data_IF_657928702089
#
_entry.id   IF_657928702089
#
_cell.length_a   1.000
_cell.length_b   1.000
_cell.length_c   1.000
_cell.angle_alpha   90.00
_cell.angle_beta   90.00
_cell.angle_gamma   90.00
#
_symmetry.space_group_name_H-M   'P 1'
#
loop_
_entity.id
_entity.type
_entity.pdbx_description
1 polymer ?
#
# COMPACT_ATOMS: atom_id res chain seq x y z
N UNK A 1 56.86 -4.35 7.67
CA UNK A 1 56.45 -3.45 6.46
C UNK A 1 55.35 -4.56 5.23
N UNK A 2 53.80 -4.31 5.69
CA UNK A 2 52.81 -4.80 4.99
C UNK A 2 52.14 -4.60 3.78
N UNK A 3 53.03 -5.04 2.94
CA UNK A 3 52.12 -4.58 1.56
C UNK A 3 50.62 -4.46 0.99
N UNK A 4 49.63 -3.43 1.48
CA UNK A 4 48.29 -4.06 1.00
C UNK A 4 48.22 -3.54 -0.72
N UNK A 5 48.28 -4.76 -1.17
CA UNK A 5 47.63 -4.86 -2.98
C UNK A 5 46.44 -4.56 -3.14
N UNK A 6 45.62 -3.13 -2.85
CA UNK A 6 44.27 -3.11 -2.97
C UNK A 6 44.51 -3.30 -5.05
N UNK A 7 42.95 -4.25 -5.06
CA UNK A 7 42.73 -5.03 -6.41
C UNK A 7 41.17 -3.74 -6.44
N UNK A 8 40.99 -3.07 -6.96
CA UNK A 8 39.86 -2.30 -7.66
C UNK A 8 38.71 -3.58 -8.37
N UNK A 9 37.30 -3.29 -7.64
CA UNK A 9 36.16 -3.90 -7.50
C UNK A 9 35.77 -2.62 -8.79
N UNK A 10 35.63 -3.39 -9.95
CA UNK A 10 34.81 -2.35 -11.26
C UNK A 10 33.53 -2.69 -10.83
N UNK A 11 32.47 -1.45 -10.38
CA UNK A 11 30.91 -1.33 -10.08
C UNK A 11 30.23 -1.43 -11.27
N UNK A 12 29.84 -3.04 -11.90
CA UNK A 12 29.19 -2.77 -12.87
C UNK A 12 27.50 -1.93 -12.66
N UNK A 13 27.46 -0.94 -12.82
CA UNK A 13 26.11 0.16 -12.82
C UNK A 13 25.45 -0.90 -13.72
N UNK A 14 24.43 -2.01 -13.47
CA UNK A 14 23.15 -2.00 -13.96
C UNK A 14 22.43 -0.67 -13.67
N UNK A 15 22.56 -0.21 -14.45
CA UNK A 15 21.18 0.82 -15.18
C UNK A 15 20.02 0.05 -15.26
N UNK A 16 18.81 -0.02 -14.09
CA UNK A 16 17.51 -0.44 -14.35
C UNK A 16 17.04 0.43 -15.11
N UNK A 17 16.44 -0.89 -16.73
CA UNK A 17 15.57 0.04 -17.60
C UNK A 17 14.18 0.58 -16.96
N UNK A 18 14.06 1.45 -16.52
CA UNK A 18 12.49 1.87 -16.14
C UNK A 18 11.66 1.58 -17.39
N UNK A 19 10.87 0.69 -17.14
CA UNK A 19 9.86 0.03 -18.30
C UNK A 19 8.79 0.63 -17.52
N UNK A 20 8.50 1.66 -19.07
CA UNK A 20 6.80 2.64 -18.46
C UNK A 20 6.21 1.06 -18.82
N UNK A 21 5.43 1.37 -17.61
CA UNK A 21 3.70 0.10 -17.21
C UNK A 21 2.93 1.48 -17.82
N UNK A 22 1.65 0.95 -18.86
CA UNK A 22 0.62 1.66 -19.56
C UNK A 22 0.36 2.42 -18.05
N UNK A 23 0.07 3.73 -18.37
CA UNK A 23 -0.35 4.68 -17.52
C UNK A 23 -1.60 4.35 -16.76
N UNK A 24 -1.43 3.98 -15.65
CA UNK A 24 -2.52 4.05 -14.37
C UNK A 24 -2.00 5.21 -14.34
N UNK A 25 -3.33 6.73 -14.08
CA UNK A 25 -3.14 8.43 -14.38
C UNK A 25 -2.57 8.38 -12.50
N UNK A 26 -2.01 7.38 -11.71
CA UNK A 26 -1.75 7.89 -10.55
C UNK A 26 -0.46 8.47 -10.20
N UNK A 27 0.17 9.26 -9.76
CA UNK A 27 1.40 9.79 -9.78
C UNK A 27 2.40 8.62 -9.16
N UNK A 28 3.29 8.65 -9.15
CA UNK A 28 4.38 7.36 -8.51
C UNK A 28 4.84 7.67 -7.13
N UNK A 29 4.39 6.72 -6.36
CA UNK A 29 4.60 7.17 -4.92
C UNK A 29 6.43 6.93 -4.62
N UNK A 30 6.84 6.74 -5.36
CA UNK A 30 8.74 6.92 -4.86
C UNK A 30 9.34 7.98 -5.66
N UNK A 31 8.81 8.59 -7.16
CA UNK A 31 9.79 9.53 -7.74
C UNK A 31 8.61 10.59 -7.47
N UNK A 32 6.96 10.61 -7.24
CA UNK A 32 6.36 11.88 -7.10
C UNK A 32 5.58 11.49 -5.97
N UNK A 33 6.01 11.69 -4.61
CA UNK A 33 5.33 10.82 -3.24
C UNK A 33 4.78 12.20 -2.84
N UNK A 34 4.47 13.42 -2.90
CA UNK A 34 3.58 14.43 -2.81
C UNK A 34 2.48 14.32 -3.55
N UNK A 35 2.74 14.21 -5.25
CA UNK A 35 1.59 13.87 -5.94
C UNK A 35 1.21 12.76 -5.43
N UNK A 36 1.19 12.00 -5.00
CA UNK A 36 0.75 10.93 -4.59
C UNK A 36 0.03 10.64 -3.74
N UNK A 37 0.34 11.11 -2.39
CA UNK A 37 -0.30 11.59 -1.21
C UNK A 37 -1.25 12.97 -1.49
N UNK A 38 -1.48 13.74 -2.86
CA UNK A 38 -2.78 14.44 -2.75
C UNK A 38 -3.85 13.46 -4.12
N UNK A 39 -3.52 12.90 -5.04
CA UNK A 39 -4.25 11.56 -5.30
C UNK A 39 -4.55 11.30 -4.71
N UNK A 40 -3.83 10.25 -3.47
CA UNK A 40 -5.19 9.56 -2.48
C UNK A 40 -5.88 10.04 -1.75
N UNK A 41 -5.20 11.46 -1.47
CA UNK A 41 -7.00 12.69 -0.59
C UNK A 41 -7.86 12.91 -1.29
N UNK A 42 -7.06 13.21 -2.59
CA UNK A 42 -8.42 13.46 -4.08
C UNK A 42 -9.16 12.47 -4.09
N UNK A 43 -9.41 10.92 -4.09
CA UNK A 43 -9.91 9.87 -3.90
C UNK A 43 -10.97 9.99 -2.58
N UNK A 44 -10.27 10.21 -1.89
CA UNK A 44 -11.08 10.45 -0.40
C UNK A 44 -12.44 10.96 -0.09
N UNK A 45 -11.64 12.46 -1.14
CA UNK A 45 -12.75 13.89 -0.61
C UNK A 45 -13.24 13.88 0.28
N UNK A 46 -14.46 14.50 0.58
CA UNK A 46 -14.96 14.64 2.41
C UNK A 46 -15.39 13.33 2.52
N UNK A 47 -15.40 12.35 2.35
CA UNK A 47 -16.00 11.32 3.09
C UNK A 47 -15.43 11.15 4.25
N UNK A 48 -15.79 10.55 5.27
CA UNK A 48 -15.70 9.81 6.28
C UNK A 48 -14.29 8.71 6.30
N UNK A 49 -13.15 8.66 6.93
CA UNK A 49 -12.07 7.87 6.52
C UNK A 49 -12.57 6.71 7.76
N UNK A 50 -12.87 7.02 8.17
CA UNK A 50 -13.42 5.97 9.16
C UNK A 50 -14.36 5.01 8.52
N UNK A 51 -15.51 5.64 7.73
CA UNK A 51 -16.49 4.61 7.12
C UNK A 51 -16.10 3.85 6.00
N UNK A 52 -14.82 5.02 5.36
CA UNK A 52 -14.47 4.11 4.02
C UNK A 52 -13.66 2.90 4.50
N UNK A 53 -12.77 3.04 5.33
CA UNK A 53 -11.81 1.67 5.78
C UNK A 53 -12.98 0.89 7.01
N UNK A 54 -13.94 1.11 6.97
CA UNK A 54 -15.09 0.25 7.84
C UNK A 54 -15.41 -0.64 6.90
N UNK A 55 -15.46 -0.47 5.45
CA UNK A 55 -16.97 -0.61 4.44
C UNK A 55 -15.98 -2.17 3.78
N UNK A 56 -14.05 -1.75 3.64
CA UNK A 56 -13.34 -1.92 2.43
C UNK A 56 -13.32 -3.35 2.96
N UNK A 57 -13.07 -4.42 3.95
CA UNK A 57 -12.87 -5.50 4.30
C UNK A 57 -14.38 -6.33 3.14
N UNK A 58 -15.84 -5.43 3.02
CA UNK A 58 -16.68 -6.45 2.86
C UNK A 58 -16.54 -5.87 1.39
N UNK A 59 -16.07 -4.90 1.25
CA UNK A 59 -15.76 -4.96 -0.71
C UNK A 59 -14.72 -5.59 -1.40
N UNK A 60 -13.53 -5.85 -0.88
CA UNK A 60 -12.53 -6.64 -0.65
C UNK A 60 -12.81 -8.09 -0.69
N UNK A 61 -14.06 -8.49 -0.20
CA UNK A 61 -14.29 -10.38 -0.09
C UNK A 61 -15.31 -10.44 -0.75
N UNK A 62 -16.05 -8.71 -1.54
CA UNK A 62 -17.66 -9.00 -2.45
C UNK A 62 -16.71 -9.22 -3.78
N UNK A 63 -14.95 -8.28 -3.77
CA UNK A 63 -14.70 -8.65 -4.98
C UNK A 63 -13.77 -10.21 -5.71
N UNK A 64 -13.15 -10.08 -4.45
CA UNK A 64 -12.33 -11.69 -4.38
C UNK A 64 -13.68 -13.12 -4.65
N UNK A 65 -15.04 -12.29 -4.41
CA UNK A 65 -15.89 -13.68 -4.63
C UNK A 65 -16.33 -13.26 -6.26
N UNK A 66 -16.44 -12.23 -6.95
CA UNK A 66 -17.17 -11.48 -8.11
C UNK A 66 -15.31 -12.38 -9.19
N UNK A 67 -14.28 -12.43 -8.90
CA UNK A 67 -13.34 -12.43 -9.58
C UNK A 67 -13.13 -14.56 -9.64
N UNK A 68 -13.59 -15.07 -8.56
CA UNK A 68 -13.28 -16.53 -8.58
C UNK A 68 -12.54 -16.78 -8.75
N UNK A 69 -12.42 -17.98 -10.03
CA UNK A 69 -11.00 -18.48 -10.75
C UNK A 69 -10.03 -17.46 -11.22
N UNK A 70 -10.96 -16.37 -11.90
CA UNK A 70 -9.11 -14.52 -12.18
C UNK A 70 -9.30 -14.51 -11.24
N UNK A 71 -9.04 -14.32 -10.10
CA UNK A 71 -8.40 -13.62 -9.45
C UNK A 71 -7.05 -13.52 -8.82
N UNK A 72 -6.63 -14.21 -9.41
CA UNK A 72 -4.58 -14.71 -9.53
C UNK A 72 -4.73 -14.24 -11.07
N UNK A 73 -5.34 -14.12 -12.16
CA UNK A 73 -4.96 -13.90 -13.44
C UNK A 73 -4.53 -12.62 -13.68
N UNK A 74 -3.58 -11.77 -14.36
CA UNK A 74 -3.04 -10.55 -13.87
C UNK A 74 -3.49 -10.06 -15.53
N UNK A 75 -4.01 -8.79 -15.98
CA UNK A 75 -4.72 -8.48 -17.44
C UNK A 75 -3.33 -8.47 -18.48
N UNK A 76 -2.08 -8.15 -17.61
CA UNK A 76 -0.89 -7.82 -18.36
C UNK A 76 0.74 -8.60 -18.11
N UNK A 77 1.46 -8.93 -18.56
CA UNK A 77 2.23 -9.48 -17.97
C UNK A 77 3.26 -8.60 -16.56
N UNK A 78 2.76 -7.30 -16.70
CA UNK A 78 3.76 -6.54 -15.81
C UNK A 78 2.63 -5.99 -15.15
N UNK A 79 1.41 -6.28 -14.87
CA UNK A 79 0.02 -5.82 -14.28
C UNK A 79 -0.27 -6.30 -13.23
N UNK A 80 -1.01 -5.80 -11.85
CA UNK A 80 -1.13 -6.83 -10.90
C UNK A 80 -2.74 -7.28 -11.29
N UNK A 81 -2.72 -8.56 -10.84
CA UNK A 81 -4.01 -9.25 -10.54
C UNK A 81 -4.76 -9.01 -9.22
N UNK A 82 -6.03 -9.49 -9.39
CA UNK A 82 -6.94 -8.68 -8.18
C UNK A 82 -6.61 -9.61 -6.96
N UNK A 83 -5.93 -10.30 -6.77
CA UNK A 83 -4.94 -10.92 -5.29
C UNK A 83 -3.82 -10.43 -5.08
N UNK A 84 -3.25 -10.13 -5.70
CA UNK A 84 -1.99 -8.76 -5.86
C UNK A 84 -2.58 -7.68 -5.23
N UNK A 85 -3.59 -6.82 -5.92
CA UNK A 85 -4.12 -5.36 -5.35
C UNK A 85 -4.49 -6.30 -3.65
N UNK A 86 -4.76 -6.87 -3.07
CA UNK A 86 -5.63 -7.42 -2.14
C UNK A 86 -4.13 -7.51 -1.51
N UNK A 87 -3.40 -8.45 -1.46
CA UNK A 87 -2.29 -8.46 -1.15
C UNK A 87 -1.42 -7.31 -0.53
N UNK A 88 -1.35 -6.38 -2.01
CA UNK A 88 -1.01 -5.16 -1.41
C UNK A 88 -1.67 -4.33 -0.22
N UNK A 89 -2.82 -4.46 -0.05
CA UNK A 89 -3.16 -3.77 0.59
C UNK A 89 -3.56 -4.20 1.80
N UNK A 90 -3.17 -5.37 2.38
CA UNK A 90 -2.79 -6.19 3.28
C UNK A 90 -1.39 -6.20 3.72
N UNK A 91 -0.54 -5.85 3.04
CA UNK A 91 0.86 -5.20 3.32
C UNK A 91 0.84 -3.63 4.08
N UNK A 92 0.13 -2.96 3.26
CA UNK A 92 -0.12 -1.66 3.40
C UNK A 92 -0.60 -1.50 4.93
N UNK A 93 -1.62 -2.29 4.95
CA UNK A 93 -2.83 -2.26 6.42
C UNK A 93 -1.48 -2.95 7.73
N UNK A 94 -0.62 -3.67 7.21
CA UNK A 94 0.27 -4.25 8.60
C UNK A 94 1.28 -3.28 8.68
N UNK A 95 1.95 -2.27 7.56
CA UNK A 95 2.71 -0.97 7.69
C UNK A 95 2.04 0.08 8.30
N UNK A 96 0.89 0.66 8.43
CA UNK A 96 0.59 1.34 8.63
C UNK A 96 -0.27 1.25 10.47
N UNK A 97 -0.44 0.12 10.64
CA UNK A 97 -0.76 -1.10 12.12
C UNK A 97 0.26 -0.26 12.58
N UNK A 98 1.60 -0.48 12.55
CA UNK A 98 2.78 -0.16 13.09
C UNK A 98 3.18 1.44 13.12
N UNK A 99 2.92 1.91 11.88
CA UNK A 99 3.08 3.35 12.38
C UNK A 99 2.16 4.17 13.22
N UNK A 100 1.24 3.63 12.95
CA UNK A 100 -0.19 4.70 13.85
C UNK A 100 0.63 4.29 15.26
N UNK A 101 1.06 3.21 16.22
CA UNK A 101 1.46 2.52 17.47
C UNK A 101 2.75 3.20 17.46
N UNK A 102 3.47 3.79 16.74
CA UNK A 102 4.63 4.91 16.69
C UNK A 102 4.18 6.14 17.14
N UNK A 103 3.00 6.52 15.86
CA UNK A 103 3.04 8.00 16.19
C UNK A 103 2.47 8.68 17.14
N UNK A 104 1.79 8.00 18.02
CA UNK A 104 0.63 7.84 18.94
C UNK A 104 1.32 8.05 19.98
N UNK A 105 2.18 6.81 20.79
CA UNK A 105 3.13 6.35 21.35
C UNK A 105 4.58 7.55 21.25
N UNK A 106 5.34 7.71 20.16
CA UNK A 106 6.50 8.08 20.44
C UNK A 106 6.67 9.44 20.08
N UNK A 107 7.60 10.42 20.63
CA UNK A 107 7.54 11.56 20.01
C UNK A 107 8.71 11.64 18.78
N UNK A 108 7.68 11.95 17.59
CA UNK A 108 8.61 12.61 15.86
C UNK A 108 9.31 11.49 15.77
N UNK A 109 8.38 9.69 15.89
CA UNK A 109 9.43 9.09 15.66
C UNK A 109 9.63 8.33 13.90
N UNK A 110 10.82 8.02 13.77
CA UNK A 110 11.31 7.53 12.30
C UNK A 110 10.12 6.93 11.33
N UNK A 111 9.53 7.09 10.35
CA UNK A 111 8.78 6.35 9.68
C UNK A 111 9.23 5.51 8.38
N UNK A 112 10.02 4.27 8.34
CA UNK A 112 10.23 3.67 7.36
C UNK A 112 9.73 3.60 5.93
N UNK A 113 9.86 4.38 5.29
CA UNK A 113 9.10 3.70 3.83
C UNK A 113 9.36 2.10 3.12
N UNK A 114 8.84 1.56 2.21
CA UNK A 114 9.17 0.66 1.62
C UNK A 114 8.69 0.29 -0.18
N UNK A 115 8.94 -0.11 -0.32
CA UNK A 115 8.84 -0.72 -2.14
C UNK A 115 7.81 -1.19 -2.48
N UNK A 116 6.66 -0.94 -2.83
CA UNK A 116 5.50 -1.44 -2.62
C UNK A 116 5.17 -2.43 -4.09
N UNK A 117 5.91 -2.43 -5.35
CA UNK A 117 6.19 -3.46 -6.21
C UNK A 117 6.53 -4.40 -6.12
N UNK A 118 7.70 -3.89 -5.12
CA UNK A 118 9.08 -4.66 -4.95
C UNK A 118 8.53 -5.76 -3.66
N UNK A 119 7.28 -5.72 -2.73
CA UNK A 119 7.13 -6.60 -1.93
C UNK A 119 6.47 -7.26 -2.54
N UNK A 120 5.22 -6.82 -3.49
CA UNK A 120 4.07 -7.44 -4.91
C UNK A 120 5.00 -9.07 -5.14
N UNK A 121 6.03 -8.74 -6.35
CA UNK A 121 6.68 -9.09 -6.86
C UNK A 121 7.54 -10.34 -6.06
N UNK A 122 7.88 -9.90 -4.66
CA UNK A 122 9.25 -11.16 -4.02
C UNK A 122 8.43 -11.98 -2.88
N UNK A 123 6.59 -11.21 -2.70
CA UNK A 123 6.20 -12.19 -1.56
C UNK A 123 4.86 -12.45 -1.78
N UNK A 124 4.27 -12.18 -2.83
CA UNK A 124 3.18 -12.23 -3.37
C UNK A 124 2.84 -12.74 -4.97
N UNK A 125 3.33 -14.17 -4.82
CA UNK A 125 3.03 -14.67 -5.95
C UNK A 125 2.35 -15.64 -6.45
N UNK A 126 1.55 -15.64 -7.26
CA UNK A 126 -0.14 -16.17 -7.46
C UNK A 126 0.31 -17.81 -7.94
N UNK A 127 -0.51 -18.82 -7.49
CA UNK A 127 -2.10 -18.73 -6.52
C UNK A 127 -1.38 -18.35 -5.77
N UNK A 128 -2.34 -17.64 -4.83
CA UNK A 128 -2.07 -16.76 -3.38
C UNK A 128 -3.61 -17.41 -2.82
N UNK A 129 -3.97 -18.12 -1.68
CA UNK A 129 -4.83 -18.25 -0.91
C UNK A 129 -5.82 -16.86 -0.64
N UNK A 130 -6.84 -16.66 -1.32
CA UNK A 130 -7.45 -15.03 -0.94
C UNK A 130 -7.92 -14.80 0.52
N UNK A 131 -8.04 -16.09 1.42
CA UNK A 131 -8.73 -16.50 2.77
C UNK A 131 -7.54 -16.06 3.31
N UNK A 132 -6.29 -16.44 3.17
CA UNK A 132 -5.19 -15.88 4.22
C UNK A 132 -4.63 -15.02 4.26
N UNK A 133 -4.98 -13.64 3.30
CA UNK A 133 -5.15 -12.68 3.09
C UNK A 133 -6.25 -11.84 4.13
N UNK A 134 -7.39 -11.73 3.75
CA UNK A 134 -8.81 -11.88 4.48
C UNK A 134 -8.10 -12.17 5.87
N UNK A 135 -7.66 -13.15 6.25
CA UNK A 135 -7.61 -13.29 7.81
C UNK A 135 -6.35 -12.61 8.49
N UNK A 136 -5.60 -12.14 7.50
CA UNK A 136 -4.80 -10.57 8.11
C UNK A 136 -5.33 -9.38 8.24
N UNK A 137 -5.77 -9.08 7.19
CA UNK A 137 -6.45 -7.61 6.75
C UNK A 137 -7.60 -7.02 7.37
N UNK A 138 -8.28 -8.29 7.61
CA UNK A 138 -9.78 -7.82 8.72
C UNK A 138 -9.56 -7.90 10.21
N UNK A 139 -8.64 -8.69 10.78
CA UNK A 139 -8.67 -8.65 12.07
C UNK A 139 -7.45 -6.66 12.60
N UNK A 140 -6.67 -6.94 11.27
CA UNK A 140 -5.68 -5.40 11.18
C UNK A 140 -6.67 -4.22 11.15
N UNK A 141 -7.42 -4.70 10.17
CA UNK A 141 -8.13 -3.64 9.68
C UNK A 141 -9.38 -2.98 10.83
N UNK A 142 -9.78 -4.09 11.35
CA UNK A 142 -10.71 -3.77 12.76
C UNK A 142 -9.90 -3.17 13.98
N UNK A 143 -8.67 -3.58 14.22
CA UNK A 143 -8.01 -3.34 15.22
C UNK A 143 -7.33 -1.34 15.01
N UNK A 144 -7.39 -1.08 13.72
CA UNK A 144 -7.01 0.41 13.68
C UNK A 144 -8.34 0.99 13.08
N UNK A 145 -9.78 0.77 13.25
CA UNK A 145 -10.83 1.53 13.01
C UNK A 145 -10.91 1.70 14.92
N UNK A 146 -10.87 0.85 15.46
CA UNK A 146 -11.09 0.88 17.06
C UNK A 146 -9.67 1.84 17.75
N UNK A 147 -8.75 1.58 16.91
CA UNK A 147 -7.86 2.62 17.46
C UNK A 147 -8.10 4.38 17.22
N UNK A 148 -8.87 4.21 15.92
CA UNK A 148 -9.12 5.67 15.33
C UNK A 148 -10.33 6.31 16.66
N UNK A 149 -10.94 5.55 16.53
CA UNK A 149 -12.63 5.63 17.53
C UNK A 149 -12.12 6.29 19.14
N UNK A 150 -11.41 5.62 19.51
CA UNK A 150 -10.41 5.84 20.77
C UNK A 150 -9.28 6.62 21.15
N UNK A 151 -9.11 7.08 20.26
CA UNK A 151 -8.02 7.85 19.85
C UNK A 151 -8.76 9.38 20.05
N UNK A 152 -8.51 10.49 21.16
CA UNK A 152 -9.14 12.00 21.19
C UNK A 152 -8.43 12.57 19.78
N UNK A 153 -9.39 13.38 19.35
CA UNK A 153 -9.10 14.30 18.11
C UNK A 153 -7.78 15.23 18.62
N UNK A 154 -7.43 15.75 19.26
CA UNK A 154 -6.61 16.60 20.09
C UNK A 154 -5.33 15.76 20.28
N UNK A 155 -4.92 14.05 19.75
CA UNK A 155 -4.16 13.51 19.70
C UNK A 155 -3.62 12.76 18.33
N UNK A 156 -4.86 13.42 16.91
CA UNK A 156 -4.17 12.46 15.78
C UNK A 156 -3.98 13.71 15.30
N UNK A 157 -2.94 14.85 15.76
CA UNK A 157 -2.28 16.04 15.01
C UNK A 157 -0.69 15.37 15.33
N UNK A 158 -0.30 14.05 16.22
CA UNK A 158 0.90 13.95 16.44
C UNK A 158 1.21 13.53 15.50
N UNK A 159 2.43 13.61 15.39
CA UNK A 159 3.61 13.51 14.12
C UNK A 159 4.37 12.25 13.91
N UNK A 160 5.14 11.53 13.04
CA UNK A 160 6.11 10.94 13.07
C UNK A 160 6.61 11.45 11.52
N UNK A 161 7.70 10.70 11.30
CA UNK A 161 8.35 11.20 10.42
C UNK A 161 9.34 10.76 9.07
N UNK A 162 8.36 10.45 8.32
CA UNK A 162 8.42 9.99 6.77
C UNK A 162 9.88 9.82 6.11
N UNK A 163 10.49 8.58 5.85
CA UNK A 163 11.65 8.98 5.41
C UNK A 163 11.43 9.90 3.84
N UNK A 164 10.87 9.55 2.94
CA UNK A 164 10.64 9.94 1.96
C UNK A 164 9.80 11.62 1.75
N UNK A 165 7.90 11.45 2.86
CA UNK A 165 7.56 12.48 3.14
C UNK A 165 7.34 13.85 3.77
N UNK A 166 8.36 13.52 5.24
CA UNK A 166 8.72 14.35 5.90
C UNK A 166 7.57 13.78 7.33
N UNK A 167 7.05 14.97 7.46
CA UNK A 167 5.87 14.87 9.08
C UNK A 167 4.81 14.45 8.65
N UNK A 168 4.33 13.30 9.28
CA UNK A 168 2.95 12.65 9.23
C UNK A 168 2.31 12.87 10.28
N UNK A 169 0.90 13.37 10.29
CA UNK A 169 0.31 13.11 11.71
C UNK A 169 -0.82 11.81 11.28
N UNK A 170 -1.00 11.45 12.82
CA UNK A 170 -2.19 10.16 12.53
C UNK A 170 -4.03 10.42 11.86
N UNK A 171 -3.97 11.17 12.15
CA UNK A 171 -4.75 11.97 11.02
C UNK A 171 -4.78 11.76 9.71
N UNK A 172 -3.30 12.31 9.10
CA UNK A 172 -3.22 12.12 7.97
C UNK A 172 -2.80 10.89 6.75
N UNK A 173 -1.90 10.08 7.96
CA UNK A 173 -1.87 8.81 7.39
C UNK A 173 -3.12 8.24 7.17
N UNK A 174 -3.87 8.01 8.89
CA UNK A 174 -4.85 7.20 8.14
C UNK A 174 -6.12 7.80 6.98
N UNK A 175 -6.32 9.04 6.73
CA UNK A 175 -6.84 9.46 5.49
C UNK A 175 -6.21 8.98 4.36
N UNK A 176 -4.98 9.07 4.17
CA UNK A 176 -3.98 8.39 2.91
C UNK A 176 -4.53 6.91 3.20
N UNK A 177 -4.79 6.07 3.97
CA UNK A 177 -5.37 4.86 3.76
C UNK A 177 -6.65 4.68 3.38
N UNK A 178 -7.41 5.21 3.67
CA UNK A 178 -9.46 5.36 2.95
C UNK A 178 -9.04 5.88 1.76
N UNK A 179 -8.08 6.63 1.17
CA UNK A 179 -7.87 6.92 -0.32
C UNK A 179 -7.17 5.50 -1.26
N UNK A 180 -6.12 5.16 -0.75
CA UNK A 180 -5.11 4.17 -0.42
C UNK A 180 -6.32 2.88 -0.91
N UNK A 181 -6.95 2.55 -0.06
CA UNK A 181 -7.86 1.64 -0.34
C UNK A 181 -8.80 1.94 -1.66
N UNK A 182 -9.37 2.58 -1.67
CA UNK A 182 -10.58 3.16 -3.26
C UNK A 182 -9.42 3.02 -4.20
N UNK A 183 -7.84 3.01 -4.43
CA UNK A 183 -7.40 3.11 -5.65
C UNK A 183 -7.10 1.78 -6.00
N UNK A 184 -6.66 0.97 -4.79
CA UNK A 184 -6.65 -0.25 -5.31
C UNK A 184 -7.90 -1.03 -5.22
N UNK A 185 -9.23 -1.01 -4.54
CA UNK A 185 -10.51 -1.67 -5.14
C UNK A 185 -10.33 -1.18 -7.07
N UNK A 186 -10.45 -0.04 -6.79
CA UNK A 186 -10.54 0.14 -8.81
C UNK A 186 -9.69 -0.05 -9.42
N UNK A 187 -8.16 -0.11 -9.22
CA UNK A 187 -7.35 -1.03 -9.96
C UNK A 187 -7.68 -2.41 -9.97
N UNK A 188 -8.30 -3.16 -9.16
CA UNK A 188 -8.35 -4.86 -9.22
C UNK A 188 -9.75 -4.99 -9.74
N UNK A 189 -10.83 -4.33 -9.72
CA UNK A 189 -11.92 -3.84 -10.77
C UNK A 189 -11.55 -3.66 -12.31
N UNK A 190 -10.60 -3.14 -12.70
CA UNK A 190 -10.20 -2.70 -13.88
C UNK A 190 -9.19 -4.10 -14.16
N UNK A 191 -8.52 -4.79 -13.22
CA UNK A 191 -7.82 -5.74 -13.56
C UNK A 191 -8.91 -6.93 -13.76
N UNK A 192 -10.03 -7.14 -13.01
CA UNK A 192 -11.12 -8.54 -13.44
C UNK A 192 -12.22 -7.97 -14.71
N UNK A 193 -12.06 -6.71 -15.05
CA UNK A 193 -12.47 -6.27 -16.06
C UNK A 193 -11.74 -6.65 -17.54
N UNK A 194 -10.93 -6.59 -17.03
CA UNK A 194 -9.90 -6.65 -18.49
C UNK A 194 -9.63 -8.11 -18.80
N UNK A 195 -9.57 -8.91 -17.60
CA UNK A 195 -9.45 -10.09 -17.83
C UNK A 195 -10.63 -11.06 -18.45
N UNK A 196 -12.08 -10.36 -17.97
CA UNK A 196 -13.21 -10.46 -18.74
C UNK A 196 -13.24 -9.97 -20.30
N UNK A 197 -12.85 -9.89 -20.53
CA UNK A 197 -12.72 -9.01 -21.65
C UNK A 197 -12.26 -9.05 -23.07
N UNK A 198 -11.19 -10.57 -22.19
CA UNK A 198 -9.61 -11.06 -22.87
C UNK A 198 -10.38 -12.53 -23.85
#
# INVERSE_FOLDING_TARGET
MCACTRRGTSSRNTERRYHPVVRNDSPDPIADPAGYQQHLLGLLGDDDPAEVQSSTAASVRALLRDAGTHASDPPEPAEWSVVQCVAHMTDAELVVSGRYRWILAHDRPPLMGYDQDRWVDELHRPPEPAEELLAVFEPLRAANVALWYRTPEERRDRLGIHAERGPESYELTFRLIAGHDRFHLAQADRALTAIRAS
#
